data_IF_784535176200
#
_entry.id   IF_784535176200
#
_cell.length_a   1.000
_cell.length_b   1.000
_cell.length_c   1.000
_cell.angle_alpha   90.00
_cell.angle_beta   90.00
_cell.angle_gamma   90.00
#
_symmetry.space_group_name_H-M   'P 1'
#
loop_
_entity.id
_entity.type
_entity.pdbx_description
1 polymer ?
#
# COMPACT_ATOMS: atom_id res chain seq x y z
N UNK A 1 -21.25 86.77 -70.93
CA UNK A 1 -21.31 87.35 -69.11
C UNK A 1 -20.74 86.31 -68.53
N UNK A 2 -19.61 86.67 -67.42
CA UNK A 2 -18.69 86.20 -66.52
C UNK A 2 -19.80 84.65 -65.53
N UNK A 3 -18.85 84.17 -65.48
CA UNK A 3 -18.46 83.60 -63.99
C UNK A 3 -19.32 82.66 -63.37
N UNK A 4 -19.26 81.47 -62.31
CA UNK A 4 -17.88 80.62 -62.11
C UNK A 4 -18.30 79.84 -60.95
N UNK A 5 -18.12 78.23 -61.35
CA UNK A 5 -17.75 77.16 -60.19
C UNK A 5 -17.98 77.21 -59.01
N UNK A 6 -18.26 75.96 -58.22
CA UNK A 6 -17.43 74.73 -57.72
C UNK A 6 -18.10 73.54 -56.71
N UNK A 7 -17.49 72.47 -57.50
CA UNK A 7 -17.40 71.08 -56.30
C UNK A 7 -18.50 70.65 -55.56
N UNK A 8 -18.24 69.34 -55.96
CA UNK A 8 -18.08 68.01 -55.13
C UNK A 8 -19.17 67.43 -53.77
N UNK A 9 -19.86 66.82 -53.61
CA UNK A 9 -18.66 65.50 -53.16
C UNK A 9 -19.94 64.39 -53.10
N UNK A 10 -19.63 62.95 -53.21
CA UNK A 10 -20.41 61.49 -53.34
C UNK A 10 -20.04 61.04 -51.45
N UNK A 11 -20.56 60.00 -50.97
CA UNK A 11 -20.63 59.30 -49.56
C UNK A 11 -21.93 58.26 -49.90
N UNK A 12 -21.46 56.86 -50.05
CA UNK A 12 -21.80 55.40 -50.23
C UNK A 12 -22.06 55.74 -48.33
N UNK A 13 -23.28 55.58 -47.67
CA UNK A 13 -23.03 54.17 -46.54
C UNK A 13 -23.62 52.95 -46.97
N UNK A 14 -22.01 52.16 -46.45
CA UNK A 14 -22.20 50.74 -46.09
C UNK A 14 -22.39 50.42 -44.49
N UNK A 15 -23.59 50.06 -44.34
CA UNK A 15 -24.26 49.52 -42.88
C UNK A 15 -23.11 47.90 -42.29
N UNK A 16 -22.53 48.54 -41.04
CA UNK A 16 -22.00 47.17 -40.16
C UNK A 16 -22.37 45.70 -40.26
N UNK A 17 -22.40 44.44 -39.66
CA UNK A 17 -22.51 43.67 -39.47
C UNK A 17 -21.05 43.57 -38.45
N UNK A 18 -21.13 43.81 -37.57
CA UNK A 18 -20.36 43.66 -35.68
C UNK A 18 -20.67 43.13 -34.58
N UNK A 19 -21.18 42.11 -34.56
CA UNK A 19 -22.16 41.94 -33.16
C UNK A 19 -22.08 40.15 -33.08
N UNK A 20 -21.74 39.44 -33.59
CA UNK A 20 -21.74 37.97 -33.67
C UNK A 20 -20.78 37.23 -32.68
N UNK A 21 -19.93 37.50 -32.51
CA UNK A 21 -18.44 36.72 -32.05
C UNK A 21 -18.61 37.02 -30.86
N UNK A 22 -18.92 37.75 -29.67
CA UNK A 22 -18.59 37.76 -28.33
C UNK A 22 -19.98 36.98 -27.05
N UNK A 23 -21.26 36.73 -28.26
CA UNK A 23 -22.12 36.31 -27.70
C UNK A 23 -22.06 34.20 -27.50
N UNK A 24 -21.34 34.06 -28.86
CA UNK A 24 -21.03 32.56 -28.83
C UNK A 24 -19.89 32.33 -27.76
N UNK A 25 -19.05 32.94 -27.63
CA UNK A 25 -17.73 32.47 -27.11
C UNK A 25 -18.37 32.35 -25.55
N UNK A 26 -18.78 33.24 -24.85
CA UNK A 26 -19.51 33.09 -23.44
C UNK A 26 -20.35 32.08 -23.60
N UNK A 27 -21.12 31.87 -24.25
CA UNK A 27 -21.90 30.65 -24.12
C UNK A 27 -20.75 29.17 -24.10
N UNK A 28 -19.78 28.91 -24.86
CA UNK A 28 -19.17 28.12 -24.33
C UNK A 28 -18.28 27.66 -23.26
N UNK A 29 -17.80 28.64 -22.61
CA UNK A 29 -17.11 28.82 -21.29
C UNK A 29 -18.16 28.78 -20.22
N UNK A 30 -19.40 28.45 -20.22
CA UNK A 30 -20.05 27.99 -19.19
C UNK A 30 -20.57 26.75 -19.36
N UNK A 31 -20.87 26.42 -20.81
CA UNK A 31 -20.61 24.73 -21.03
C UNK A 31 -19.17 23.99 -20.17
N UNK A 32 -17.94 24.38 -20.74
CA UNK A 32 -17.04 24.17 -20.57
C UNK A 32 -16.86 23.87 -18.81
N UNK A 33 -17.38 24.94 -18.09
CA UNK A 33 -17.33 25.04 -16.31
C UNK A 33 -18.16 24.28 -16.03
N UNK A 34 -19.53 23.74 -16.96
CA UNK A 34 -20.46 22.98 -16.21
C UNK A 34 -19.86 21.49 -16.29
N UNK A 35 -19.44 21.12 -17.91
CA UNK A 35 -18.36 19.79 -17.76
C UNK A 35 -17.79 19.50 -16.52
N UNK A 36 -16.45 20.14 -16.52
CA UNK A 36 -15.94 20.64 -15.29
C UNK A 36 -16.53 19.87 -14.06
N UNK A 37 -17.50 20.93 -13.92
CA UNK A 37 -17.87 20.91 -12.18
C UNK A 37 -18.48 19.24 -12.36
N UNK A 38 -19.05 18.45 -13.19
CA UNK A 38 -19.59 17.23 -13.43
C UNK A 38 -18.69 16.33 -13.12
N UNK A 39 -17.41 16.45 -13.71
CA UNK A 39 -16.26 15.43 -13.44
C UNK A 39 -15.65 15.45 -12.10
N UNK A 40 -15.76 16.83 -11.27
CA UNK A 40 -15.72 16.86 -9.83
C UNK A 40 -16.38 16.10 -9.26
N UNK A 41 -17.67 16.83 -9.56
CA UNK A 41 -18.73 15.76 -8.50
C UNK A 41 -18.57 14.28 -8.93
N UNK A 42 -18.39 13.94 -9.95
CA UNK A 42 -17.77 12.62 -10.15
C UNK A 42 -16.80 11.79 -9.76
N UNK A 43 -15.60 12.88 -9.11
CA UNK A 43 -14.20 12.75 -8.60
C UNK A 43 -14.44 12.17 -7.06
N UNK A 44 -15.82 13.46 -6.71
CA UNK A 44 -15.91 13.41 -5.32
C UNK A 44 -16.40 12.12 -4.69
N UNK A 45 -17.48 11.71 -5.47
CA UNK A 45 -18.09 10.53 -4.85
C UNK A 45 -17.14 9.07 -5.36
N UNK A 46 -16.22 9.10 -6.13
CA UNK A 46 -14.88 8.61 -6.14
C UNK A 46 -14.23 8.53 -4.96
N UNK A 47 -13.47 9.61 -4.45
CA UNK A 47 -13.37 10.27 -3.08
C UNK A 47 -13.88 9.79 -1.62
N UNK A 48 -15.26 9.81 -2.06
CA UNK A 48 -15.96 9.32 -0.73
C UNK A 48 -16.16 7.92 -0.79
N UNK A 49 -16.14 7.26 -1.50
CA UNK A 49 -16.26 5.60 -1.70
C UNK A 49 -15.08 4.77 -1.15
N UNK A 50 -14.14 5.25 -1.31
CA UNK A 50 -12.80 4.78 -0.57
C UNK A 50 -12.37 5.51 1.13
N UNK A 51 -11.72 4.77 1.81
CA UNK A 51 -11.62 5.54 3.16
C UNK A 51 -10.10 5.89 3.25
N UNK A 52 -9.54 5.34 2.04
CA UNK A 52 -7.83 5.84 1.81
C UNK A 52 -7.28 5.09 0.69
N UNK A 53 -5.97 5.22 0.55
CA UNK A 53 -5.35 4.17 -0.53
C UNK A 53 -5.48 5.20 -2.33
N UNK A 54 -4.64 4.11 -2.53
CA UNK A 54 -4.16 4.35 -4.06
C UNK A 54 -5.74 5.14 -5.06
N UNK A 55 -6.23 4.42 -5.12
CA UNK A 55 -7.58 4.92 -5.99
C UNK A 55 -8.12 6.18 -5.45
N UNK A 56 -8.12 6.45 -4.28
CA UNK A 56 -8.64 7.82 -3.38
C UNK A 56 -6.89 8.62 -3.57
N UNK A 57 -5.70 8.32 -3.18
CA UNK A 57 -4.40 9.28 -3.96
C UNK A 57 -4.84 10.12 -4.72
N UNK A 58 -4.87 8.95 -6.30
CA UNK A 58 -4.92 9.25 -8.03
C UNK A 58 -6.67 10.15 -7.98
N UNK A 59 -7.92 9.70 -7.40
CA UNK A 59 -8.28 10.74 -7.14
C UNK A 59 -8.87 11.88 -6.89
N UNK A 60 -7.92 12.24 -5.58
CA UNK A 60 -7.66 13.33 -5.12
C UNK A 60 -6.88 14.00 -5.96
N UNK A 61 -5.61 13.73 -6.48
CA UNK A 61 -4.33 14.29 -7.57
C UNK A 61 -5.63 14.92 -8.87
N UNK A 62 -6.49 14.15 -9.40
CA UNK A 62 -7.33 14.23 -10.38
C UNK A 62 -8.21 15.09 -9.88
N UNK A 63 -8.81 15.47 -8.71
CA UNK A 63 -9.65 16.46 -8.07
C UNK A 63 -8.62 17.73 -8.22
N UNK A 64 -8.21 17.65 -7.66
CA UNK A 64 -6.87 18.69 -7.88
C UNK A 64 -6.63 19.42 -8.79
N UNK A 65 -6.35 18.65 -9.80
CA UNK A 65 -6.08 19.39 -11.35
C UNK A 65 -7.34 19.80 -12.44
N UNK A 66 -8.45 18.99 -11.85
CA UNK A 66 -9.73 19.71 -12.16
C UNK A 66 -10.43 20.71 -11.47
N UNK A 67 -10.03 21.36 -10.30
CA UNK A 67 -10.32 22.45 -9.31
C UNK A 67 -8.82 23.56 -10.10
N UNK A 68 -7.80 23.23 -10.51
CA UNK A 68 -6.92 24.02 -11.39
C UNK A 68 -7.52 24.68 -12.52
N UNK A 69 -7.81 23.66 -13.03
CA UNK A 69 -8.69 23.85 -14.85
C UNK A 69 -9.96 24.52 -14.84
N UNK A 70 -10.96 24.34 -13.61
CA UNK A 70 -12.26 24.94 -13.55
C UNK A 70 -11.80 26.58 -12.80
N UNK A 71 -10.43 27.17 -11.92
CA UNK A 71 -9.87 28.34 -11.56
C UNK A 71 -9.76 29.07 -12.56
N UNK A 72 -9.02 28.33 -14.10
CA UNK A 72 -8.38 28.84 -15.32
C UNK A 72 -9.72 29.58 -16.41
N UNK A 73 -10.70 28.72 -16.37
CA UNK A 73 -11.90 29.08 -17.05
C UNK A 73 -12.93 29.77 -16.54
N UNK A 74 -12.74 29.82 -15.12
CA UNK A 74 -13.70 31.24 -14.47
C UNK A 74 -12.75 32.25 -14.80
N UNK A 75 -11.23 32.46 -14.40
CA UNK A 75 -10.54 33.27 -14.46
C UNK A 75 -10.70 34.35 -15.87
N UNK A 76 -10.92 33.08 -16.90
CA UNK A 76 -10.97 33.81 -18.46
C UNK A 76 -12.61 34.13 -18.86
N UNK A 77 -13.74 33.90 -18.04
CA UNK A 77 -14.97 34.11 -18.43
C UNK A 77 -14.95 35.45 -17.69
N UNK A 78 -14.37 35.89 -16.76
CA UNK A 78 -14.50 37.21 -15.98
C UNK A 78 -13.94 38.06 -16.27
N UNK A 79 -12.83 37.51 -16.98
CA UNK A 79 -11.98 38.25 -18.69
C UNK A 79 -12.51 39.08 -19.26
N UNK A 80 -13.57 38.30 -20.02
CA UNK A 80 -14.23 38.70 -20.98
C UNK A 80 -15.72 38.89 -20.63
N UNK A 81 -16.41 39.16 -19.35
CA UNK A 81 -17.48 39.36 -18.92
C UNK A 81 -16.73 41.34 -18.68
N UNK A 82 -15.50 41.56 -18.66
CA UNK A 82 -15.11 42.61 -18.02
C UNK A 82 -14.98 43.71 -19.12
N UNK A 83 -15.15 43.40 -20.22
CA UNK A 83 -14.84 43.91 -21.70
C UNK A 83 -13.62 44.81 -21.63
N UNK A 84 -12.66 44.25 -21.04
CA UNK A 84 -11.48 45.52 -20.97
C UNK A 84 -10.22 44.89 -21.68
N UNK A 85 -9.74 45.94 -22.79
CA UNK A 85 -8.39 45.64 -23.74
C UNK A 85 -7.97 45.54 -21.79
N UNK A 86 -7.12 44.16 -21.76
CA UNK A 86 -6.39 43.91 -20.85
C UNK A 86 -5.22 43.99 -21.64
N UNK A 87 -3.89 44.86 -21.30
CA UNK A 87 -2.63 44.95 -22.03
C UNK A 87 -1.72 44.34 -20.80
N UNK A 88 -1.82 42.69 -21.17
CA UNK A 88 -1.23 41.81 -19.88
C UNK A 88 0.02 41.59 -20.88
N UNK A 89 1.03 42.32 -20.10
CA UNK A 89 2.37 42.41 -19.96
C UNK A 89 3.30 41.21 -18.94
N UNK A 90 2.71 39.85 -19.34
CA UNK A 90 2.98 38.48 -18.93
C UNK A 90 3.90 37.99 -19.78
N UNK A 91 4.43 36.85 -19.54
CA UNK A 91 5.32 36.11 -20.84
C UNK A 91 4.02 34.90 -21.36
N UNK A 92 3.33 35.89 -22.24
CA UNK A 92 1.92 35.13 -22.96
C UNK A 92 2.97 33.98 -23.81
N UNK A 93 1.95 32.96 -23.51
CA UNK A 93 2.56 32.07 -24.58
C UNK A 93 1.55 32.10 -25.50
N UNK A 94 2.02 32.90 -27.00
CA UNK A 94 1.26 32.53 -28.01
C UNK A 94 0.27 31.42 -28.34
N UNK A 95 -0.81 31.49 -28.26
CA UNK A 95 -2.40 30.34 -28.67
C UNK A 95 -1.06 29.57 -30.11
N UNK A 96 -1.53 28.25 -29.82
CA UNK A 96 -0.93 27.74 -30.87
C UNK A 96 -1.91 26.63 -31.25
N UNK A 97 -2.67 27.31 -32.29
CA UNK A 97 -4.15 26.27 -32.63
C UNK A 97 -3.45 25.19 -33.69
N UNK A 98 -2.27 25.19 -34.47
CA UNK A 98 -1.70 23.23 -34.61
C UNK A 98 -2.02 22.68 -32.93
N UNK A 99 -1.32 22.93 -32.01
CA UNK A 99 -0.52 22.17 -31.26
C UNK A 99 -2.29 21.56 -30.50
N UNK A 100 -3.08 23.03 -29.95
CA UNK A 100 -5.02 22.38 -29.84
C UNK A 100 -5.36 21.51 -30.78
N UNK A 101 -5.24 21.55 -31.67
CA UNK A 101 -5.69 20.37 -32.72
C UNK A 101 -4.81 19.25 -32.48
N UNK A 102 -3.50 18.98 -32.30
CA UNK A 102 -3.15 17.88 -32.18
C UNK A 102 -3.11 17.56 -30.92
N UNK A 103 -3.52 18.13 -29.87
CA UNK A 103 -3.98 17.71 -28.38
C UNK A 103 -5.65 17.29 -28.70
N UNK A 104 -6.51 17.62 -29.39
CA UNK A 104 -7.60 16.64 -29.70
C UNK A 104 -7.98 15.56 -30.30
N UNK A 105 -6.84 15.40 -31.04
CA UNK A 105 -6.61 14.20 -31.48
C UNK A 105 -5.83 12.91 -29.94
N UNK A 106 -5.04 13.11 -29.31
CA UNK A 106 -4.30 12.85 -28.06
C UNK A 106 -5.19 12.36 -27.16
N UNK A 107 -6.30 13.31 -26.75
CA UNK A 107 -7.45 13.52 -26.41
C UNK A 107 -8.54 12.76 -26.05
N UNK A 108 -9.22 12.21 -28.04
CA UNK A 108 -9.24 11.72 -28.23
C UNK A 108 -9.29 10.07 -28.01
N UNK A 109 -7.86 9.53 -28.08
CA UNK A 109 -7.39 8.58 -27.81
C UNK A 109 -6.91 8.26 -26.29
N UNK A 110 -6.61 8.99 -25.25
CA UNK A 110 -7.36 9.32 -24.03
C UNK A 110 -8.58 8.54 -23.66
N UNK A 111 -9.41 9.36 -23.95
CA UNK A 111 -10.73 8.90 -23.70
C UNK A 111 -10.98 7.41 -24.20
N UNK A 112 -10.20 6.79 -25.50
CA UNK A 112 -10.39 5.20 -25.51
C UNK A 112 -9.91 4.78 -24.98
N UNK A 113 -8.78 5.01 -24.30
CA UNK A 113 -8.13 3.88 -22.90
C UNK A 113 -8.89 4.61 -22.02
N UNK A 114 -9.31 5.39 -21.43
CA UNK A 114 -10.30 5.75 -20.28
C UNK A 114 -11.41 4.51 -20.21
N UNK A 115 -12.28 4.70 -21.58
CA UNK A 115 -13.58 3.44 -22.01
C UNK A 115 -13.08 2.04 -22.10
N UNK A 116 -11.94 1.37 -22.43
CA UNK A 116 -11.35 0.56 -22.30
C UNK A 116 -10.84 0.09 -20.49
N UNK A 117 -10.29 0.55 -19.98
CA UNK A 117 -9.80 0.89 -18.86
C UNK A 117 -11.39 0.57 -17.76
N UNK A 118 -11.92 1.14 -18.30
CA UNK A 118 -13.60 1.22 -17.66
C UNK A 118 -14.17 -0.31 -17.41
N UNK A 119 -13.96 -0.77 -19.05
CA UNK A 119 -14.68 -2.04 -19.16
C UNK A 119 -14.22 -3.14 -18.74
N UNK A 120 -12.73 -2.84 -18.47
CA UNK A 120 -11.90 -3.57 -17.85
C UNK A 120 -12.00 -4.02 -16.57
N UNK A 121 -12.29 -3.12 -15.98
CA UNK A 121 -12.53 -3.18 -14.40
C UNK A 121 -14.14 -3.07 -13.90
N UNK A 122 -15.02 -3.48 -14.98
CA UNK A 122 -16.58 -3.79 -14.69
C UNK A 122 -16.16 -5.20 -14.89
N UNK A 123 -15.31 -5.45 -15.46
CA UNK A 123 -15.37 -7.52 -16.14
C UNK A 123 -14.57 -8.21 -14.78
N UNK A 124 -13.66 -7.34 -14.16
CA UNK A 124 -12.71 -7.71 -13.15
C UNK A 124 -13.19 -8.19 -11.65
N UNK A 125 -12.57 -9.22 -11.14
CA UNK A 125 -13.66 -9.82 -9.53
C UNK A 125 -11.65 -9.69 -8.75
N UNK A 126 -11.82 -9.09 -7.40
CA UNK A 126 -11.11 -9.37 -6.57
C UNK A 126 -9.64 -7.90 -6.44
N UNK A 127 -8.64 -8.77 -6.29
CA UNK A 127 -7.35 -7.98 -6.59
C UNK A 127 -7.25 -7.13 -8.14
N UNK A 128 -7.52 -7.93 -9.18
CA UNK A 128 -7.39 -7.77 -10.48
C UNK A 128 -8.79 -6.45 -10.67
N UNK A 129 -9.48 -6.55 -10.02
CA UNK A 129 -10.45 -5.23 -10.06
C UNK A 129 -10.07 -3.87 -9.30
N UNK A 130 -9.21 -4.14 -8.34
CA UNK A 130 -8.91 -2.96 -7.70
C UNK A 130 -7.85 -2.19 -8.85
N UNK A 131 -6.82 -3.01 -8.88
CA UNK A 131 -5.82 -2.50 -10.13
C UNK A 131 -6.71 -2.29 -11.42
N UNK A 132 -7.50 -2.55 -12.20
CA UNK A 132 -8.10 -2.31 -12.79
C UNK A 132 -9.18 -0.69 -12.72
N UNK A 133 -9.48 -0.84 -11.62
CA UNK A 133 -10.23 0.50 -11.02
C UNK A 133 -8.79 2.04 -10.66
N UNK A 134 -7.77 1.39 -10.46
CA UNK A 134 -6.43 2.50 -10.18
C UNK A 134 -5.63 2.60 -11.09
N UNK A 135 -6.21 1.96 -12.34
CA UNK A 135 -5.89 2.10 -14.15
C UNK A 135 -6.68 3.58 -14.61
N UNK A 136 -7.96 2.72 -14.25
CA UNK A 136 -9.39 4.12 -14.71
C UNK A 136 -8.55 5.52 -14.02
N UNK A 137 -8.50 5.77 -12.83
CA UNK A 137 -8.06 6.60 -12.57
C UNK A 137 -7.16 7.08 -13.19
N UNK A 138 -5.45 6.78 -12.77
CA UNK A 138 -4.70 6.94 -13.82
C UNK A 138 -5.01 7.49 -15.31
N UNK A 139 -5.38 6.77 -15.89
CA UNK A 139 -6.25 7.36 -17.55
C UNK A 139 -6.80 8.82 -17.51
N UNK A 140 -7.86 8.83 -16.13
CA UNK A 140 -8.37 9.73 -16.20
C UNK A 140 -7.70 11.20 -15.68
N UNK A 141 -6.96 10.29 -14.75
CA UNK A 141 -5.34 12.05 -14.63
C UNK A 141 -4.89 12.72 -15.60
N UNK A 142 -4.38 11.21 -16.69
CA UNK A 142 -4.26 12.03 -17.73
C UNK A 142 -4.42 12.96 -18.98
N UNK A 143 -5.88 12.60 -18.63
CA UNK A 143 -6.98 12.90 -19.50
C UNK A 143 -7.40 14.32 -18.60
N UNK A 144 -7.35 14.57 -18.04
CA UNK A 144 -6.94 16.22 -17.41
C UNK A 144 -6.53 16.81 -17.76
N UNK A 145 -4.92 16.73 -17.33
CA UNK A 145 -3.64 16.99 -17.67
C UNK A 145 -3.62 17.07 -19.38
N UNK A 146 -4.11 16.63 -20.52
CA UNK A 146 -3.78 16.90 -21.76
C UNK A 146 -5.30 17.76 -22.01
N UNK A 147 -6.72 18.25 -21.04
CA UNK A 147 -7.18 19.04 -21.24
C UNK A 147 -6.48 20.60 -20.44
N UNK A 148 -5.73 20.42 -19.61
CA UNK A 148 -5.33 21.85 -19.61
C UNK A 148 -3.94 21.75 -20.28
N UNK A 149 -3.42 21.45 -21.15
CA UNK A 149 -2.07 21.49 -22.21
C UNK A 149 -3.15 22.02 -23.06
N UNK A 150 -4.24 20.91 -23.55
CA UNK A 150 -5.24 22.45 -24.69
C UNK A 150 -6.19 23.47 -24.29
N UNK A 151 -6.29 24.18 -23.14
CA UNK A 151 -6.87 25.02 -22.88
C UNK A 151 -5.25 25.92 -22.96
N UNK A 152 -4.12 25.15 -22.26
CA UNK A 152 -2.87 26.46 -22.92
C UNK A 152 -2.51 26.95 -23.90
N UNK A 153 -3.00 25.46 -25.14
CA UNK A 153 -2.63 25.92 -26.43
C UNK A 153 -3.23 26.35 -27.29
N UNK A 154 -5.14 26.44 -26.54
CA UNK A 154 -5.63 27.28 -27.38
C UNK A 154 -6.00 28.71 -27.01
N UNK A 155 -5.63 28.53 -25.68
CA UNK A 155 -6.33 30.16 -25.31
C UNK A 155 -4.89 30.78 -24.76
N UNK A 156 -3.69 30.20 -24.91
CA UNK A 156 -2.72 31.15 -24.16
C UNK A 156 -2.55 31.15 -22.75
N UNK A 157 -3.04 30.51 -21.84
CA UNK A 157 -2.65 30.96 -20.41
C UNK A 157 -1.75 29.91 -20.05
N UNK A 158 -0.74 30.99 -19.14
CA UNK A 158 0.62 30.39 -18.72
C UNK A 158 0.26 29.83 -17.82
N UNK A 159 1.00 27.98 -17.39
CA UNK A 159 0.84 27.81 -16.16
C UNK A 159 2.16 27.87 -15.72
N UNK A 160 1.96 27.54 -14.24
CA UNK A 160 3.30 27.58 -13.66
C UNK A 160 4.01 26.21 -13.70
N UNK A 161 5.04 26.17 -14.34
CA UNK A 161 5.89 24.64 -14.68
C UNK A 161 5.53 24.19 -13.24
N UNK A 162 4.28 22.59 -13.62
CA UNK A 162 4.61 21.61 -12.68
C UNK A 162 6.49 21.65 -11.82
N UNK A 163 6.90 21.45 -11.21
CA UNK A 163 8.07 21.02 -10.57
C UNK A 163 8.16 19.05 -10.66
N UNK A 164 9.33 18.63 -11.79
CA UNK A 164 9.64 17.33 -12.05
C UNK A 164 9.95 17.37 -10.19
N UNK A 165 9.72 16.35 -9.89
CA UNK A 165 9.64 15.67 -8.65
C UNK A 165 11.39 15.44 -8.02
N UNK A 166 11.85 16.66 -7.27
CA UNK A 166 12.94 16.07 -7.24
C UNK A 166 13.01 15.87 -5.37
N UNK A 167 13.80 14.40 -5.46
CA UNK A 167 13.86 14.06 -4.78
C UNK A 167 14.22 14.98 -3.00
N UNK A 168 13.82 14.90 -1.76
CA UNK A 168 14.74 15.51 -0.57
C UNK A 168 15.63 14.76 -0.26
N UNK A 169 16.75 15.37 0.14
CA UNK A 169 17.91 14.62 0.77
C UNK A 169 17.58 14.87 2.19
N UNK A 170 18.37 13.87 2.98
CA UNK A 170 18.08 13.83 4.44
C UNK A 170 18.69 14.87 5.23
N UNK A 171 18.07 14.75 6.57
CA UNK A 171 19.20 15.20 7.63
C UNK A 171 19.26 13.99 8.78
N UNK A 172 20.05 14.03 9.53
CA UNK A 172 20.59 13.19 10.78
C UNK A 172 20.10 13.33 11.84
N UNK A 173 20.18 12.49 13.09
CA UNK A 173 20.37 12.02 14.46
C UNK A 173 20.37 12.96 15.33
N UNK A 174 19.78 12.98 16.24
CA UNK A 174 20.39 13.22 17.22
C UNK A 174 19.49 13.01 18.64
N UNK A 175 19.77 12.06 19.72
CA UNK A 175 19.03 11.74 21.28
C UNK A 175 19.60 12.75 22.10
N UNK A 176 18.58 12.66 22.98
CA UNK A 176 19.41 11.91 24.45
C UNK A 176 18.29 11.76 25.85
N UNK A 177 18.45 10.54 26.11
CA UNK A 177 18.09 10.19 27.34
C UNK A 177 19.62 10.40 28.47
N UNK A 178 19.25 10.20 29.78
CA UNK A 178 18.20 9.71 30.58
C UNK A 178 18.24 10.44 31.87
N UNK A 179 17.18 9.92 32.50
CA UNK A 179 17.43 9.56 34.31
C UNK A 179 16.10 9.22 34.55
N UNK A 180 15.80 8.16 35.53
CA UNK A 180 15.07 7.42 36.68
C UNK A 180 14.24 8.29 37.58
N UNK A 181 13.15 8.05 38.08
CA UNK A 181 12.93 7.72 39.67
C UNK A 181 11.43 6.81 40.23
N UNK A 182 11.80 5.84 41.16
CA UNK A 182 10.97 5.17 41.52
C UNK A 182 10.10 5.74 43.13
N UNK A 183 9.20 5.05 42.68
CA UNK A 183 8.22 4.46 44.10
C UNK A 183 6.67 4.45 43.80
N UNK A 184 6.14 3.41 43.91
CA UNK A 184 6.23 2.39 45.05
C UNK A 184 4.74 2.91 45.44
N UNK A 185 3.88 2.03 45.40
CA UNK A 185 2.69 1.71 46.34
C UNK A 185 1.77 0.11 45.65
N UNK A 186 2.02 -0.61 46.60
CA UNK A 186 1.76 -2.12 46.47
C UNK A 186 0.07 -1.86 46.64
N UNK A 187 -0.38 -2.50 45.40
CA UNK A 187 -1.88 -2.79 45.00
C UNK A 187 -1.79 -4.28 44.47
N UNK A 188 -2.05 -5.49 44.62
CA UNK A 188 -1.76 -6.20 43.55
C UNK A 188 -2.11 -6.46 42.08
N UNK A 189 -1.39 -5.56 41.58
CA UNK A 189 -1.66 -4.92 40.00
C UNK A 189 -1.07 -5.68 39.04
N UNK A 190 -2.06 -5.46 38.02
CA UNK A 190 -1.93 -6.54 36.30
C UNK A 190 -0.36 -5.59 36.18
N UNK A 191 0.14 -6.32 35.90
CA UNK A 191 2.00 -6.16 34.83
C UNK A 191 1.37 -4.74 34.44
N UNK A 192 1.94 -3.83 34.54
CA UNK A 192 1.61 -2.92 33.65
C UNK A 192 2.33 -3.38 31.58
N UNK A 193 3.34 -4.18 31.72
CA UNK A 193 3.54 -4.45 30.83
C UNK A 193 3.12 -5.62 30.01
N UNK A 194 2.20 -6.51 30.64
CA UNK A 194 1.47 -7.58 30.15
C UNK A 194 0.52 -7.03 28.85
N UNK A 195 0.35 -7.97 27.87
CA UNK A 195 -0.63 -7.87 26.95
C UNK A 195 -2.23 -7.65 27.09
N UNK A 196 -2.49 -6.12 27.15
CA UNK A 196 -4.06 -5.68 27.65
C UNK A 196 -4.86 -6.45 26.76
N UNK A 197 -4.48 -6.94 25.42
CA UNK A 197 -5.84 -7.70 24.52
C UNK A 197 -6.04 -9.32 25.12
N UNK A 198 -4.76 -9.44 26.08
CA UNK A 198 -5.11 -11.15 26.37
C UNK A 198 -4.81 -11.39 27.59
N UNK A 199 -5.76 -10.35 28.51
CA UNK A 199 -5.77 -10.72 29.96
C UNK A 199 -5.68 -11.69 30.66
N UNK A 200 -5.81 -12.97 30.11
CA UNK A 200 -6.01 -14.41 31.01
C UNK A 200 -5.05 -15.35 30.77
N UNK A 201 -3.39 -14.91 30.08
CA UNK A 201 -2.05 -15.20 30.59
C UNK A 201 -1.68 -14.63 31.89
N UNK A 202 -1.15 -16.25 32.04
CA UNK A 202 0.10 -15.29 32.77
C UNK A 202 1.45 -14.88 32.46
N UNK A 203 1.45 -13.65 32.79
CA UNK A 203 2.75 -13.25 32.20
C UNK A 203 4.01 -12.87 33.65
N UNK A 204 3.88 -13.48 34.41
CA UNK A 204 4.90 -13.92 35.47
C UNK A 204 5.45 -15.02 34.96
N UNK A 205 5.35 -15.40 33.91
CA UNK A 205 6.35 -16.60 33.83
C UNK A 205 8.05 -16.17 33.35
N UNK A 206 8.79 -16.61 33.91
CA UNK A 206 10.18 -16.07 33.73
C UNK A 206 10.54 -15.55 31.82
N UNK A 207 9.82 -16.59 31.08
CA UNK A 207 10.14 -15.58 29.29
C UNK A 207 9.29 -14.20 29.24
N UNK A 208 8.38 -14.10 29.69
CA UNK A 208 8.04 -12.92 29.49
C UNK A 208 8.58 -11.94 29.91
N UNK A 209 9.20 -12.16 31.58
CA UNK A 209 9.71 -11.11 32.06
C UNK A 209 11.19 -11.10 31.98
N UNK A 210 12.21 -11.91 31.19
CA UNK A 210 12.95 -11.85 30.19
C UNK A 210 12.93 -10.81 28.65
N UNK A 211 11.55 -11.27 28.39
CA UNK A 211 11.41 -10.17 26.94
C UNK A 211 11.06 -9.31 27.28
N UNK A 212 10.31 -8.65 28.28
CA UNK A 212 10.00 -7.71 28.67
C UNK A 212 11.51 -6.43 29.03
N UNK A 213 12.36 -7.08 30.00
CA UNK A 213 13.81 -6.54 30.24
C UNK A 213 14.62 -6.46 29.12
N UNK A 214 14.55 -7.38 27.86
CA UNK A 214 15.25 -7.09 26.91
C UNK A 214 14.57 -5.98 25.49
N UNK A 215 13.10 -5.51 26.00
CA UNK A 215 12.51 -5.19 25.06
C UNK A 215 11.72 -5.81 23.86
N UNK A 216 11.54 -7.02 23.86
CA UNK A 216 10.91 -7.73 23.23
C UNK A 216 9.80 -7.53 22.82
N UNK A 217 8.49 -7.23 21.90
CA UNK A 217 7.39 -7.11 21.52
C UNK A 217 6.93 -8.64 22.20
N UNK A 218 5.47 -8.56 23.07
CA UNK A 218 4.97 -9.34 23.80
C UNK A 218 3.43 -9.46 22.91
N UNK A 219 2.99 -10.57 22.54
CA UNK A 219 1.30 -10.32 22.13
C UNK A 219 1.38 -11.74 22.43
N UNK A 220 0.48 -12.04 23.43
CA UNK A 220 -0.36 -13.11 23.52
C UNK A 220 0.57 -14.15 24.24
N UNK A 221 0.85 -15.32 23.61
CA UNK A 221 1.66 -16.16 24.10
C UNK A 221 2.76 -16.13 23.43
N UNK A 222 3.22 -15.22 22.81
CA UNK A 222 4.30 -15.18 21.61
C UNK A 222 5.05 -14.26 22.45
N UNK A 223 6.40 -14.33 22.10
CA UNK A 223 7.32 -13.69 22.24
C UNK A 223 7.69 -12.71 21.03
N UNK A 224 8.12 -11.58 20.52
CA UNK A 224 8.67 -11.33 18.90
C UNK A 224 9.91 -10.47 19.31
N UNK A 225 11.12 -11.10 18.71
CA UNK A 225 12.28 -10.86 18.89
C UNK A 225 12.68 -10.16 17.11
N UNK A 226 13.10 -8.68 17.16
CA UNK A 226 13.11 -7.82 15.67
C UNK A 226 14.31 -7.52 15.93
N UNK A 227 15.55 -8.37 14.88
CA UNK A 227 17.15 -7.81 14.91
C UNK A 227 17.01 -7.37 13.10
N UNK A 228 18.23 -7.12 13.13
CA UNK A 228 19.00 -6.84 12.06
C UNK A 228 20.06 -7.90 12.00
N UNK A 229 20.56 -8.51 10.81
CA UNK A 229 21.53 -9.13 10.27
C UNK A 229 22.95 -8.65 10.34
N UNK A 230 23.99 -9.06 11.20
CA UNK A 230 24.68 -8.47 11.07
C UNK A 230 25.82 -7.88 10.13
N UNK A 231 25.07 -8.96 9.00
CA UNK A 231 25.93 -8.86 7.86
C UNK A 231 26.10 -7.99 6.86
N UNK A 232 24.44 -8.07 6.29
CA UNK A 232 24.04 -7.29 5.10
C UNK A 232 22.75 -6.60 6.40
N UNK A 233 22.29 -6.09 7.37
CA UNK A 233 21.91 -5.58 7.84
C UNK A 233 20.21 -6.14 7.62
N UNK A 234 19.93 -7.06 7.04
CA UNK A 234 18.76 -7.78 6.88
C UNK A 234 17.72 -7.96 7.60
N UNK A 235 16.70 -7.60 7.77
CA UNK A 235 15.58 -8.04 8.74
C UNK A 235 15.79 -9.60 9.52
N UNK A 236 15.55 -9.62 10.74
CA UNK A 236 15.28 -11.03 11.60
C UNK A 236 14.65 -11.25 12.17
N UNK A 237 13.96 -12.35 12.49
CA UNK A 237 12.59 -12.10 13.21
C UNK A 237 12.52 -13.39 14.07
N UNK A 238 12.42 -13.52 15.01
CA UNK A 238 12.23 -14.66 15.87
C UNK A 238 11.32 -14.91 16.56
N UNK A 239 9.56 -15.17 16.35
CA UNK A 239 8.79 -15.24 17.20
C UNK A 239 8.66 -16.75 18.23
N UNK A 240 8.32 -16.42 19.07
CA UNK A 240 8.58 -17.93 20.34
C UNK A 240 7.07 -18.13 21.15
N UNK A 241 6.39 -18.70 20.81
CA UNK A 241 4.78 -19.24 21.50
C UNK A 241 5.71 -19.93 23.17
N UNK A 242 5.12 -19.63 23.95
CA UNK A 242 5.71 -20.17 25.46
C UNK A 242 4.21 -20.87 26.11
N UNK A 243 3.22 -21.05 25.44
CA UNK A 243 2.12 -21.57 26.14
C UNK A 243 2.17 -23.29 26.69
N UNK A 244 3.47 -23.80 25.95
CA UNK A 244 3.41 -25.29 26.50
C UNK A 244 4.71 -25.13 27.51
N UNK A 245 5.31 -23.87 27.98
CA UNK A 245 5.82 -23.93 28.57
C UNK A 245 5.69 -24.06 30.19
N UNK A 246 6.44 -24.94 30.72
CA UNK A 246 6.28 -25.52 32.14
C UNK A 246 7.94 -25.30 32.59
N UNK A 247 8.15 -24.70 33.92
CA UNK A 247 9.01 -24.21 34.57
C UNK A 247 9.45 -25.32 35.48
N UNK A 248 8.60 -26.46 35.63
CA UNK A 248 9.12 -27.44 36.46
C UNK A 248 10.19 -28.46 35.63
N UNK A 249 9.71 -28.64 34.17
CA UNK A 249 10.44 -29.35 33.34
C UNK A 249 12.20 -29.41 33.17
N UNK A 250 12.97 -30.30 33.69
CA UNK A 250 14.18 -30.62 33.29
C UNK A 250 14.59 -31.01 32.06
N UNK A 251 13.75 -31.09 31.28
CA UNK A 251 13.88 -31.55 29.89
C UNK A 251 14.12 -30.26 28.93
N UNK A 252 14.21 -28.84 29.60
CA UNK A 252 14.24 -27.62 29.24
C UNK A 252 12.78 -27.51 28.33
N UNK A 253 13.11 -26.58 27.60
CA UNK A 253 11.46 -26.02 26.77
C UNK A 253 11.26 -26.91 25.50
N UNK A 254 9.69 -26.67 26.22
CA UNK A 254 8.71 -27.28 24.69
C UNK A 254 8.45 -25.88 24.10
N UNK A 255 8.25 -25.42 22.81
CA UNK A 255 8.18 -24.23 22.29
C UNK A 255 7.79 -24.73 20.74
N UNK A 256 7.04 -23.67 20.58
CA UNK A 256 6.66 -23.10 18.78
C UNK A 256 7.69 -22.02 18.50
N UNK A 257 8.35 -21.97 17.57
CA UNK A 257 9.07 -21.28 16.93
C UNK A 257 8.95 -20.91 15.27
N UNK A 258 8.29 -19.66 14.75
CA UNK A 258 7.99 -18.95 13.83
C UNK A 258 9.54 -17.93 13.89
N UNK A 259 10.24 -17.58 12.51
CA UNK A 259 11.22 -16.88 12.41
C UNK A 259 11.39 -16.95 11.00
N UNK A 260 11.78 -15.47 10.60
CA UNK A 260 12.71 -15.00 9.58
C UNK A 260 14.05 -14.70 9.43
N UNK A 261 15.01 -15.83 8.71
CA UNK A 261 16.56 -15.09 8.96
C UNK A 261 17.44 -15.88 7.78
N UNK A 262 17.57 -14.34 7.23
CA UNK A 262 18.56 -14.57 5.90
C UNK A 262 17.61 -14.77 4.62
N UNK A 263 16.20 -13.69 4.66
CA UNK A 263 15.02 -14.21 4.38
C UNK A 263 14.36 -15.64 3.59
N UNK A 264 14.88 -16.59 4.43
CA UNK A 264 13.93 -17.69 4.59
C UNK A 264 13.10 -17.83 6.07
N UNK A 265 11.94 -17.95 6.04
CA UNK A 265 10.72 -18.98 6.58
C UNK A 265 11.28 -19.94 7.27
N UNK A 266 11.20 -20.03 8.67
CA UNK A 266 10.72 -21.17 9.25
C UNK A 266 10.05 -21.40 10.34
N UNK A 267 9.40 -22.84 10.59
CA UNK A 267 8.18 -22.77 11.38
C UNK A 267 9.23 -24.10 12.44
N UNK A 268 9.37 -24.02 13.86
CA UNK A 268 10.51 -24.88 14.19
C UNK A 268 9.88 -25.73 15.83
N UNK A 269 9.74 -26.76 15.59
CA UNK A 269 9.03 -27.29 17.31
C UNK A 269 10.11 -27.90 18.03
N UNK A 270 10.38 -27.01 18.63
CA UNK A 270 10.85 -27.28 19.97
C UNK A 270 11.11 -28.49 20.79
N UNK A 271 12.00 -29.50 20.85
CA UNK A 271 12.11 -30.23 22.22
C UNK A 271 13.27 -30.33 22.97
N UNK A 272 13.74 -29.71 24.12
CA UNK A 272 14.87 -29.88 24.94
C UNK A 272 15.15 -31.55 25.31
N UNK A 273 14.33 -32.73 24.96
CA UNK A 273 14.76 -33.92 24.53
C UNK A 273 15.87 -34.42 23.36
N UNK A 274 16.91 -35.07 23.35
CA UNK A 274 17.96 -35.38 22.37
C UNK A 274 17.09 -36.47 21.30
N UNK A 275 16.19 -36.31 20.27
CA UNK A 275 15.95 -36.61 19.38
C UNK A 275 16.69 -37.10 17.97
N UNK A 276 16.01 -38.31 17.91
CA UNK A 276 16.87 -39.46 16.49
C UNK A 276 15.70 -39.76 15.68
N UNK A 277 16.34 -39.59 14.56
CA UNK A 277 15.49 -39.97 13.16
C UNK A 277 16.01 -41.18 13.16
N UNK A 278 14.45 -41.74 12.32
CA UNK A 278 15.12 -43.60 11.61
C UNK A 278 16.55 -43.39 10.72
N UNK A 279 17.12 -44.07 11.25
CA UNK A 279 18.78 -44.67 10.56
C UNK A 279 18.35 -44.12 9.18
N UNK A 280 18.72 -43.55 8.37
CA UNK A 280 19.10 -42.94 6.79
C UNK A 280 17.73 -41.87 6.67
N UNK A 281 16.69 -41.24 7.65
CA UNK A 281 15.33 -40.02 7.15
C UNK A 281 16.31 -39.12 7.88
N UNK A 282 16.27 -37.87 7.71
CA UNK A 282 16.82 -36.51 7.91
C UNK A 282 15.22 -35.82 8.81
N UNK A 283 14.39 -36.56 8.81
CA UNK A 283 12.86 -36.35 8.95
C UNK A 283 12.43 -36.86 10.11
N UNK A 284 10.82 -36.52 10.63
CA UNK A 284 10.42 -36.93 11.85
C UNK A 284 8.72 -37.04 10.82
N UNK A 285 8.31 -38.07 11.66
CA UNK A 285 6.90 -38.10 10.91
C UNK A 285 5.81 -37.36 11.93
N UNK A 286 5.10 -36.48 11.64
CA UNK A 286 4.20 -35.77 12.45
C UNK A 286 2.64 -35.50 12.04
N UNK A 287 2.18 -36.01 13.13
CA UNK A 287 0.63 -35.62 13.13
C UNK A 287 0.40 -34.21 13.80
N UNK A 288 -0.31 -33.58 13.14
CA UNK A 288 -0.44 -32.46 13.37
C UNK A 288 -2.39 -32.24 13.42
N UNK A 289 -2.69 -31.23 14.81
CA UNK A 289 -4.05 -30.69 14.28
C UNK A 289 -4.42 -29.41 14.64
N UNK A 290 -5.20 -28.58 14.14
CA UNK A 290 -5.27 -27.16 13.77
C UNK A 290 -7.19 -27.08 14.02
N UNK A 291 -7.02 -26.47 15.69
CA UNK A 291 -8.47 -26.43 16.46
C UNK A 291 -8.68 -27.74 16.36
N UNK A 292 -10.24 -27.65 15.52
CA UNK A 292 -11.20 -28.69 15.60
C UNK A 292 -11.30 -29.77 14.39
N UNK A 293 -9.95 -29.13 13.50
CA UNK A 293 -9.87 -29.92 11.84
C UNK A 293 -9.54 -31.38 12.64
N UNK A 294 -9.95 -32.52 11.35
CA UNK A 294 -9.41 -33.48 11.11
C UNK A 294 -7.76 -33.67 11.15
N UNK A 295 -7.18 -34.68 12.30
CA UNK A 295 -5.68 -34.42 12.22
C UNK A 295 -5.21 -35.52 10.91
N UNK A 296 -3.68 -33.92 10.48
CA UNK A 296 -3.29 -34.08 9.75
C UNK A 296 -1.78 -34.77 9.85
N UNK A 297 -1.23 -35.88 8.88
CA UNK A 297 0.04 -36.02 8.71
C UNK A 297 0.89 -35.59 7.94
N UNK A 298 2.20 -35.19 8.26
CA UNK A 298 3.61 -34.62 7.53
C UNK A 298 4.84 -34.78 7.94
N UNK A 299 5.64 -34.20 7.17
CA UNK A 299 7.26 -34.55 7.81
C UNK A 299 7.86 -33.33 7.79
N UNK A 300 8.64 -33.26 9.06
CA UNK A 300 9.21 -32.15 9.68
C UNK A 300 10.80 -32.82 9.46
N UNK A 301 11.97 -31.73 8.80
CA UNK A 301 13.09 -31.84 9.08
C UNK A 301 13.67 -32.04 10.36
N UNK A 302 14.52 -32.83 10.55
CA UNK A 302 15.35 -32.99 11.77
C UNK A 302 16.35 -31.34 11.99
N UNK A 303 16.41 -30.82 13.13
CA UNK A 303 17.02 -29.71 13.23
C UNK A 303 18.57 -29.99 13.41
N UNK A 304 19.94 -29.46 13.47
CA UNK A 304 21.00 -29.73 13.20
C UNK A 304 21.12 -30.10 14.42
N UNK A 305 20.88 -29.55 15.80
CA UNK A 305 20.77 -29.34 17.06
C UNK A 305 20.38 -30.91 17.70
N UNK A 306 19.70 -31.28 16.74
CA UNK A 306 18.98 -32.41 17.42
C UNK A 306 17.84 -32.38 18.24
N UNK A 307 17.47 -31.38 18.27
CA UNK A 307 16.11 -30.63 19.79
C UNK A 307 15.16 -30.23 18.84
N UNK A 308 14.83 -31.09 18.19
CA UNK A 308 13.25 -30.60 17.54
C UNK A 308 13.34 -30.62 15.72
N UNK A 309 11.77 -30.26 15.47
CA UNK A 309 11.85 -30.56 13.97
C UNK A 309 11.18 -29.52 13.43
N UNK A 310 11.71 -28.80 11.82
CA UNK A 310 10.72 -27.80 11.41
C UNK A 310 10.14 -27.85 9.90
N UNK A 311 9.75 -27.05 9.11
CA UNK A 311 9.68 -26.95 8.16
C UNK A 311 9.95 -25.38 7.72
N UNK A 312 10.72 -25.23 6.49
CA UNK A 312 11.53 -24.03 6.20
C UNK A 312 11.12 -23.77 4.38
N UNK A 313 11.53 -22.66 4.41
CA UNK A 313 10.79 -21.77 3.16
C UNK A 313 9.02 -21.90 3.02
N UNK A 314 8.72 -22.32 1.68
CA UNK A 314 7.90 -22.13 1.07
C UNK A 314 6.51 -23.18 2.03
N UNK A 315 7.08 -24.27 2.70
CA UNK A 315 6.07 -24.59 3.15
C UNK A 315 5.88 -24.12 4.57
N UNK A 316 6.92 -23.62 5.13
CA UNK A 316 6.71 -22.64 6.78
C UNK A 316 5.58 -21.91 6.31
N UNK A 317 6.13 -20.74 5.42
CA UNK A 317 4.58 -19.80 4.61
C UNK A 317 3.24 -20.29 4.46
N UNK A 318 3.02 -21.19 3.98
CA UNK A 318 1.92 -22.22 4.20
C UNK A 318 1.12 -22.63 4.76
N UNK A 319 2.28 -23.27 6.10
CA UNK A 319 1.83 -24.00 7.61
C UNK A 319 1.52 -22.49 8.29
N UNK A 320 2.49 -21.33 8.44
CA UNK A 320 1.91 -20.33 9.07
C UNK A 320 1.22 -19.54 9.19
N UNK A 321 0.21 -19.17 7.42
CA UNK A 321 -1.20 -18.92 7.13
C UNK A 321 -1.74 -19.56 7.29
N UNK A 322 -1.86 -21.22 7.46
CA UNK A 322 -2.94 -22.38 7.79
C UNK A 322 -3.14 -21.70 9.31
N UNK A 323 -2.28 -21.10 10.24
CA UNK A 323 -2.24 -20.92 11.58
C UNK A 323 -2.88 -19.66 11.96
N UNK A 324 -2.58 -18.49 10.95
CA UNK A 324 -3.13 -17.52 10.76
C UNK A 324 -4.19 -17.15 12.23
N UNK A 325 -5.54 -17.60 11.47
CA UNK A 325 -6.60 -17.51 12.24
C UNK A 325 -7.10 -18.52 13.28
N UNK A 326 -6.33 -19.16 13.44
CA UNK A 326 -6.22 -20.24 14.27
C UNK A 326 -6.19 -20.06 15.83
N UNK A 327 -6.91 -20.87 16.44
CA UNK A 327 -6.89 -21.04 18.15
C UNK A 327 -5.70 -21.44 18.60
N UNK A 328 -5.68 -23.06 18.45
CA UNK A 328 -5.13 -23.46 19.14
C UNK A 328 -4.48 -24.50 18.12
N UNK A 329 -3.29 -25.18 18.36
CA UNK A 329 -2.64 -26.20 17.46
C UNK A 329 -1.59 -27.19 18.23
N UNK A 330 -2.09 -28.31 18.24
CA UNK A 330 -1.83 -29.68 18.61
C UNK A 330 -0.74 -30.49 17.55
N UNK A 331 0.48 -30.81 18.06
CA UNK A 331 1.61 -31.72 17.67
C UNK A 331 2.03 -32.31 18.12
N UNK A 332 2.26 -33.93 17.14
CA UNK A 332 2.99 -35.07 17.65
C UNK A 332 4.25 -35.46 16.81
N UNK A 333 5.31 -35.68 17.39
CA UNK A 333 6.71 -35.67 16.45
C UNK A 333 6.54 -37.24 17.42
N UNK A 334 7.08 -37.67 16.09
CA UNK A 334 7.38 -39.61 16.39
C UNK A 334 8.90 -39.28 16.03
N UNK A 335 9.89 -39.91 17.10
CA UNK A 335 11.18 -40.36 16.86
C UNK A 335 11.49 -41.80 16.12
N UNK A 336 12.65 -41.73 15.69
CA UNK A 336 13.27 -43.29 15.09
C UNK A 336 13.26 -44.71 15.58
N UNK A 337 12.79 -44.31 17.20
CA UNK A 337 12.39 -45.44 17.83
C UNK A 337 10.95 -45.76 18.48
N UNK A 338 10.25 -44.51 17.20
CA UNK A 338 8.70 -44.76 17.83
C UNK A 338 7.73 -44.07 19.05
N UNK A 339 9.02 -43.17 20.00
CA UNK A 339 8.90 -42.26 20.93
C UNK A 339 7.51 -41.49 20.50
N UNK A 340 6.98 -41.11 21.25
CA UNK A 340 6.04 -39.57 21.08
C UNK A 340 6.04 -38.34 21.84
N UNK A 341 6.38 -37.49 21.03
CA UNK A 341 6.50 -36.08 21.83
C UNK A 341 5.50 -35.28 21.62
N UNK A 342 4.52 -35.05 22.21
CA UNK A 342 3.05 -34.11 22.03
C UNK A 342 3.64 -32.98 23.10
N UNK A 343 2.59 -31.75 22.11
CA UNK A 343 2.74 -30.55 22.59
C UNK A 343 1.20 -29.95 22.05
N UNK A 344 0.82 -28.91 22.73
CA UNK A 344 -0.58 -28.53 22.83
C UNK A 344 -0.29 -26.63 22.80
N UNK A 345 -0.11 -25.75 21.96
CA UNK A 345 -0.07 -24.65 21.27
C UNK A 345 -1.53 -23.73 21.38
N UNK A 346 -1.83 -22.89 22.74
CA UNK A 346 -2.28 -21.94 22.39
C UNK A 346 -1.68 -20.62 21.82
N UNK A 347 -2.67 -20.26 20.86
CA UNK A 347 -1.96 -19.52 19.25
C UNK A 347 -2.39 -17.81 19.67
N UNK A 348 -2.96 -17.32 21.06
CA UNK A 348 -2.97 -15.77 21.10
C UNK A 348 -2.03 -15.27 20.88
N UNK A 349 -2.12 -14.25 20.14
CA UNK A 349 -1.37 -13.06 19.63
C UNK A 349 -0.73 -13.39 18.33
N UNK A 350 -0.91 -15.11 17.97
CA UNK A 350 -0.19 -15.60 16.21
C UNK A 350 -0.43 -14.60 15.42
N UNK A 351 -1.04 -13.74 15.14
CA UNK A 351 -1.40 -12.86 13.96
C UNK A 351 -0.62 -11.80 13.81
N UNK A 352 0.03 -11.24 15.12
CA UNK A 352 1.37 -10.25 15.26
C UNK A 352 2.78 -11.21 14.84
N UNK A 353 2.66 -12.40 15.22
CA UNK A 353 4.04 -13.07 15.16
C UNK A 353 4.06 -13.70 13.68
N UNK A 354 2.76 -13.96 13.14
CA UNK A 354 3.08 -14.51 11.82
C UNK A 354 3.53 -12.71 10.71
N UNK A 355 2.70 -12.13 11.14
CA UNK A 355 2.96 -10.16 10.27
C UNK A 355 4.57 -10.33 10.59
N UNK A 356 4.82 -9.95 11.51
CA UNK A 356 5.90 -9.61 12.04
C UNK A 356 7.42 -10.73 11.13
N UNK A 357 7.27 -11.94 10.77
CA UNK A 357 8.09 -13.22 9.91
C UNK A 357 7.64 -12.59 8.87
N UNK A 358 6.47 -12.50 7.69
CA UNK A 358 6.38 -12.30 6.64
C UNK A 358 6.67 -11.23 6.34
N UNK A 359 6.57 -10.03 7.32
CA UNK A 359 6.90 -8.60 7.20
C UNK A 359 8.67 -8.84 6.84
N UNK A 360 9.57 -9.60 7.87
CA UNK A 360 10.73 -9.71 7.66
C UNK A 360 11.26 -10.39 6.19
N UNK A 361 10.72 -11.46 6.07
CA UNK A 361 10.59 -12.42 4.95
C UNK A 361 10.51 -11.80 3.19
N UNK A 362 9.24 -11.28 3.62
CA UNK A 362 8.64 -10.00 2.65
C UNK A 362 7.51 -10.89 1.71
N UNK A 363 6.93 -12.10 2.65
CA UNK A 363 5.63 -12.66 1.74
C UNK A 363 4.68 -12.43 2.46
N UNK A 364 3.49 -12.38 1.58
CA UNK A 364 2.17 -11.57 2.54
C UNK A 364 1.38 -13.29 3.45
N UNK A 365 0.83 -12.56 4.47
CA UNK A 365 -0.06 -13.69 5.17
C UNK A 365 -1.22 -13.99 4.43
N UNK A 366 -2.14 -13.41 2.97
CA UNK A 366 -2.80 -13.90 2.55
C UNK A 366 -2.24 -14.79 1.09
N UNK A 367 -2.89 -15.50 0.71
CA UNK A 367 -2.61 -16.62 -0.42
C UNK A 367 -2.83 -15.84 -1.66
N UNK A 368 -1.77 -14.77 -1.99
CA UNK A 368 -1.28 -14.06 -3.19
C UNK A 368 -1.25 -14.53 -3.75
N UNK A 369 -1.96 -14.69 -5.77
CA UNK A 369 -1.54 -15.65 -6.46
C UNK A 369 -0.34 -14.41 -7.30
N UNK A 370 0.13 -15.38 -8.46
CA UNK A 370 1.02 -14.40 -9.10
C UNK A 370 0.67 -13.43 -9.76
N UNK A 371 -0.34 -13.59 -9.82
CA UNK A 371 -1.54 -12.30 -10.81
C UNK A 371 -1.65 -11.53 -9.78
N UNK A 372 -2.02 -11.57 -8.19
CA UNK A 372 -1.96 -10.68 -7.34
C UNK A 372 -1.16 -9.92 -6.68
N UNK A 373 -0.10 -10.64 -7.02
CA UNK A 373 1.46 -9.96 -7.14
C UNK A 373 1.78 -8.88 -8.24
N UNK A 374 1.63 -8.96 -9.63
CA UNK A 374 1.19 -8.34 -10.65
C UNK A 374 0.56 -6.87 -10.60
N UNK A 375 -1.02 -7.01 -10.18
CA UNK A 375 -1.87 -6.28 -9.37
C UNK A 375 -0.95 -5.33 -8.80
N UNK A 376 -0.70 -6.02 -7.47
CA UNK A 376 0.08 -4.78 -6.50
C UNK A 376 0.96 -4.13 -7.29
N UNK A 377 2.31 -4.75 -7.32
CA UNK A 377 3.57 -4.15 -8.34
C UNK A 377 2.61 -3.37 -9.41
N UNK A 378 1.55 -3.54 -10.09
CA UNK A 378 1.27 -2.16 -10.96
C UNK A 378 0.67 -1.07 -10.15
N UNK A 379 -0.35 -1.26 -9.31
CA UNK A 379 -0.67 -0.39 -8.86
C UNK A 379 0.08 0.52 -7.54
N UNK A 380 1.41 0.07 -7.06
CA UNK A 380 2.51 0.78 -6.44
C UNK A 380 2.94 1.87 -7.76
N UNK A 381 3.41 0.93 -9.09
CA UNK A 381 3.52 2.08 -9.90
C UNK A 381 2.90 3.27 -10.16
N UNK A 382 1.58 2.75 -10.34
CA UNK A 382 0.43 3.52 -10.78
C UNK A 382 0.44 5.28 -9.52
N UNK A 383 0.77 4.58 -8.51
CA UNK A 383 1.05 5.50 -7.19
C UNK A 383 2.23 6.19 -6.70
N UNK A 384 2.95 5.78 -8.06
CA UNK A 384 4.71 6.54 -8.11
C UNK A 384 5.17 6.06 -7.57
N UNK A 385 5.40 4.62 -6.77
CA UNK A 385 6.25 4.00 -6.07
C UNK A 385 6.72 2.77 -6.92
N UNK A 386 8.07 2.98 -7.02
CA UNK A 386 8.92 2.56 -8.45
C UNK A 386 9.22 0.84 -7.80
N UNK A 387 8.11 -0.11 -8.31
CA UNK A 387 8.00 -1.44 -7.52
C UNK A 387 8.55 -2.22 -9.09
N UNK A 388 9.61 -1.92 -10.04
CA UNK A 388 9.83 -2.63 -10.91
C UNK A 388 8.29 -2.72 -12.37
N UNK A 389 8.80 -3.87 -12.71
CA UNK A 389 8.20 -4.15 -13.93
C UNK A 389 7.33 -5.44 -13.20
N UNK A 390 6.25 -4.92 -13.22
CA UNK A 390 5.15 -5.98 -12.93
C UNK A 390 4.98 -7.19 -13.28
N UNK A 391 5.61 -8.33 -12.93
CA UNK A 391 5.82 -9.72 -13.28
C UNK A 391 5.28 -10.80 -12.62
N UNK A 392 5.39 -9.94 -11.23
CA UNK A 392 4.37 -11.59 -10.37
C UNK A 392 5.36 -11.37 -9.30
N UNK A 393 6.58 -11.18 -9.23
CA UNK A 393 7.64 -11.89 -8.73
C UNK A 393 8.00 -10.51 -7.56
N UNK A 394 7.70 -10.94 -6.08
CA UNK A 394 8.08 -10.07 -4.93
C UNK A 394 9.50 -9.78 -4.93
N UNK A 395 9.79 -8.99 -5.04
CA UNK A 395 11.55 -8.63 -4.80
C UNK A 395 11.77 -7.62 -4.51
N UNK A 396 13.28 -7.42 -4.24
CA UNK A 396 13.73 -5.88 -3.72
C UNK A 396 12.70 -4.87 -4.45
N UNK A 397 12.73 -4.10 -5.41
CA UNK A 397 12.17 -3.46 -6.16
C UNK A 397 10.29 -3.18 -5.57
N UNK A 398 9.80 -3.95 -5.58
CA UNK A 398 8.34 -4.30 -4.88
C UNK A 398 8.47 -3.80 -3.41
N UNK A 399 9.72 -4.76 -2.46
CA UNK A 399 9.51 -4.53 -0.96
C UNK A 399 9.39 -2.83 -0.63
N UNK A 400 10.75 -2.23 -1.63
CA UNK A 400 10.90 -1.10 -1.12
C UNK A 400 9.60 0.05 -1.34
N UNK A 401 9.33 0.04 -2.92
CA UNK A 401 7.76 0.69 -3.14
C UNK A 401 6.83 0.35 -1.99
N UNK A 402 6.38 -0.87 -1.50
CA UNK A 402 5.32 -1.09 -0.84
C UNK A 402 5.83 -0.22 -0.06
N UNK A 403 7.23 -0.58 1.06
CA UNK A 403 7.71 0.16 2.14
C UNK A 403 7.24 1.98 2.17
N UNK A 404 8.15 2.55 0.98
CA UNK A 404 7.32 3.64 0.70
C UNK A 404 5.93 4.17 0.62
N UNK A 405 5.22 3.30 -0.02
CA UNK A 405 3.16 3.55 0.39
C UNK A 405 3.41 3.11 1.65
N UNK A 406 4.02 2.21 2.66
CA UNK A 406 3.25 1.92 3.97
C UNK A 406 3.97 3.28 4.85
N UNK A 407 4.94 4.11 4.39
CA UNK A 407 5.25 5.10 5.25
C UNK A 407 4.50 6.04 4.90
N UNK A 408 3.92 6.53 3.48
CA UNK A 408 3.23 7.47 3.13
C UNK A 408 1.94 7.81 3.94
N UNK A 409 1.52 5.91 3.83
CA UNK A 409 -0.26 6.20 4.40
C UNK A 409 0.03 5.73 6.01
N UNK A 410 1.39 6.10 6.89
CA UNK A 410 0.97 6.21 8.32
C UNK A 410 1.25 4.33 8.72
N UNK A 411 1.56 3.44 7.91
CA UNK A 411 1.01 1.71 8.18
C UNK A 411 3.01 1.43 8.60
N UNK A 412 3.28 0.54 9.34
CA UNK A 412 4.58 -0.21 9.41
C UNK A 412 5.27 -0.48 7.66
N UNK A 413 6.29 0.47 7.79
CA UNK A 413 7.14 0.17 6.63
C UNK A 413 7.51 -1.26 6.65
N UNK A 414 6.89 -2.12 6.56
CA UNK A 414 7.70 -4.00 6.52
C UNK A 414 8.00 -4.05 4.94
N UNK A 415 7.34 -3.80 3.91
CA UNK A 415 7.80 -4.09 2.99
C UNK A 415 7.26 -5.12 2.57
N UNK A 416 6.09 -6.03 3.07
CA UNK A 416 5.26 -6.84 2.72
C UNK A 416 3.94 -6.76 2.25
N UNK A 417 3.44 -7.17 1.39
CA UNK A 417 1.98 -7.62 0.95
C UNK A 417 0.93 -7.55 2.14
N UNK A 418 1.24 -6.86 3.49
CA UNK A 418 0.51 -7.67 5.08
C UNK A 418 -0.91 -6.98 4.57
N UNK A 419 -1.76 -7.36 5.21
CA UNK A 419 -3.41 -7.31 5.27
C UNK A 419 -3.83 -5.91 5.55
N UNK A 420 -2.91 -5.35 6.62
CA UNK A 420 -3.19 -3.52 6.53
C UNK A 420 -2.85 -2.94 5.71
N UNK A 421 -1.86 -2.99 4.78
CA UNK A 421 -1.50 -2.51 3.59
C UNK A 421 -2.28 -3.33 2.35
N UNK A 422 -2.62 -4.30 1.85
CA UNK A 422 -3.74 -4.52 1.05
C UNK A 422 -5.03 -3.98 1.40
N UNK A 423 -5.40 -3.89 2.46
CA UNK A 423 -6.81 -2.76 3.13
C UNK A 423 -5.85 -1.70 2.72
N UNK A 424 -5.28 -0.86 3.08
CA UNK A 424 -4.99 0.50 2.84
C UNK A 424 -5.36 0.83 1.08
N UNK A 425 -4.32 0.14 0.59
CA UNK A 425 -4.89 -0.15 -1.31
C UNK A 425 -6.21 0.01 -1.60
N UNK A 426 -7.09 -0.51 -0.78
CA UNK A 426 -8.36 -0.49 -1.27
C UNK A 426 -8.77 -2.24 -1.44
N UNK A 427 -7.93 -3.10 -1.38
CA UNK A 427 -8.18 -4.55 -1.65
C UNK A 427 -8.71 -5.51 -0.21
N UNK A 428 -10.12 -5.30 -0.42
CA UNK A 428 -10.98 -6.29 0.85
C UNK A 428 -10.19 -7.65 0.41
N UNK A 429 -9.62 -8.44 1.24
CA UNK A 429 -9.26 -9.95 1.41
C UNK A 429 -10.78 -10.46 1.29
N UNK A 430 -11.16 -10.71 0.61
CA UNK A 430 -12.82 -11.60 0.21
C UNK A 430 -11.68 -13.19 1.24
N UNK A 431 -12.80 -13.25 2.44
CA UNK A 431 -12.93 -14.73 3.19
C UNK A 431 -12.69 -15.89 2.02
#
# INVERSE_FOLDING_TARGET
MMKLRTLTASLLISTCLAGHTMAQESSALYTEIAAIDSQITEVDATIARYDGGLIRMLAESRREALLLLRTIVEARQEAEAAGATIEVTVPAVEPNPERAEQLLGEMAAQQQRVEAAEQEAASAGGLIQAVALSRVETEKLTLAQLQMAYLQARYGIAFPVTPQVVAPTTPSQDAPSPAATADGDEVTAALPWADPDHPNIDYSLAPFEQAHNEGDRISGWWVINEERAAIDDSPSVVAINYSAYDARSFSGITALLAQCREGETSIVFVQDDFLMSAIRRNSFDINYRIDDAPAQSTRWNELTNNKGAGLFGSASEGFLRDLYDAEEFFIRLTDGKGRRYDAEFDLAGIQDAVEAVAGACGWSTLDLSHDDYRALQTMLNAGGFDAGTPDGVWGNGSRNAMRAFQEQNGLAPTGAPDRATLEALGIQATD
#
